data_IF_955373940714
#
_entry.id   IF_955373940714
#
_cell.length_a   1.000
_cell.length_b   1.000
_cell.length_c   1.000
_cell.angle_alpha   90.00
_cell.angle_beta   90.00
_cell.angle_gamma   90.00
#
_symmetry.space_group_name_H-M   'P 1'
#
loop_
_entity.id
_entity.type
_entity.pdbx_description
1 polymer ?
#
# COMPACT_ATOMS: atom_id res chain seq x y z
N UNK A 1 5.87 2.18 -7.63
CA UNK A 1 6.40 2.96 -8.41
C UNK A 1 5.25 3.14 -9.73
N UNK A 2 4.29 4.17 -9.11
CA UNK A 2 3.15 4.67 -10.45
C UNK A 2 4.03 5.93 -11.01
N UNK A 3 4.02 6.55 -12.17
CA UNK A 3 3.41 8.31 -11.90
C UNK A 3 4.24 8.89 -13.44
N UNK A 4 5.66 8.45 -13.88
CA UNK A 4 6.40 9.52 -14.70
C UNK A 4 5.78 10.16 -15.71
N UNK A 5 4.51 9.28 -16.48
CA UNK A 5 3.29 9.98 -17.54
C UNK A 5 2.77 10.96 -17.27
N UNK A 6 2.60 11.05 -15.69
CA UNK A 6 1.40 11.95 -15.17
C UNK A 6 1.83 13.01 -14.21
N UNK A 7 3.02 12.83 -13.91
CA UNK A 7 3.89 14.15 -13.11
C UNK A 7 4.01 15.35 -13.96
N UNK A 8 4.53 15.52 -15.60
CA UNK A 8 5.34 16.00 -15.96
C UNK A 8 3.71 16.73 -16.47
N UNK A 9 2.92 18.00 -16.42
CA UNK A 9 2.31 18.61 -17.03
C UNK A 9 3.27 19.34 -17.46
N UNK A 10 3.08 19.44 -18.91
CA UNK A 10 3.83 20.63 -19.48
C UNK A 10 3.21 21.74 -19.60
N UNK A 11 4.05 22.57 -18.91
CA UNK A 11 3.95 24.20 -18.62
C UNK A 11 4.73 24.78 -19.90
N UNK A 12 4.60 25.16 -20.67
CA UNK A 12 5.37 25.65 -21.68
C UNK A 12 6.36 26.81 -21.25
N UNK A 13 6.39 27.29 -19.89
CA UNK A 13 7.22 27.73 -19.45
C UNK A 13 8.14 27.25 -18.78
N UNK A 14 8.31 26.25 -18.53
CA UNK A 14 9.46 25.41 -18.10
C UNK A 14 10.40 25.16 -18.48
N UNK A 15 10.51 25.51 -20.03
CA UNK A 15 11.49 25.08 -20.74
C UNK A 15 13.13 25.79 -20.24
N UNK A 16 13.87 24.78 -20.27
CA UNK A 16 15.18 24.96 -19.99
C UNK A 16 15.90 26.01 -21.02
N UNK A 17 16.38 27.00 -20.15
CA UNK A 17 17.64 27.62 -20.85
C UNK A 17 18.76 26.63 -21.28
N UNK A 18 19.29 26.29 -22.44
CA UNK A 18 20.57 25.63 -22.80
C UNK A 18 21.45 26.33 -21.71
N UNK A 19 21.73 25.47 -20.46
CA UNK A 19 22.93 25.54 -19.57
C UNK A 19 23.82 24.70 -19.21
N UNK A 20 24.54 24.48 -20.11
CA UNK A 20 25.71 23.65 -20.28
C UNK A 20 26.08 22.54 -19.67
N UNK A 21 25.07 21.69 -19.19
CA UNK A 21 25.17 20.63 -17.73
C UNK A 21 24.35 19.57 -17.50
N UNK A 22 23.45 19.15 -18.97
CA UNK A 22 22.26 18.14 -19.12
C UNK A 22 22.40 18.29 -20.73
N UNK A 23 23.39 17.81 -21.66
CA UNK A 23 23.72 18.10 -22.55
C UNK A 23 22.61 17.03 -23.09
N UNK A 24 22.38 15.84 -22.13
CA UNK A 24 21.87 14.19 -22.85
C UNK A 24 20.56 14.26 -22.38
N UNK A 25 19.63 15.12 -21.90
CA UNK A 25 18.33 15.03 -20.82
C UNK A 25 16.97 14.79 -22.11
N UNK A 26 16.93 15.04 -23.54
CA UNK A 26 16.21 14.57 -24.20
C UNK A 26 16.73 12.97 -24.75
N UNK A 27 18.18 12.84 -25.26
CA UNK A 27 18.29 11.69 -25.14
C UNK A 27 17.55 10.65 -24.23
N UNK A 28 18.11 11.01 -23.09
CA UNK A 28 17.75 9.47 -21.94
C UNK A 28 16.23 9.53 -21.91
N UNK A 29 15.73 10.91 -22.33
CA UNK A 29 14.13 10.18 -22.39
C UNK A 29 13.97 9.77 -23.38
N UNK A 30 13.90 9.96 -24.38
CA UNK A 30 13.59 9.45 -25.52
C UNK A 30 14.16 7.91 -25.62
N UNK A 31 15.25 7.53 -25.09
CA UNK A 31 15.53 6.14 -24.72
C UNK A 31 14.69 5.18 -24.04
N UNK A 32 14.16 6.05 -22.72
CA UNK A 32 13.20 5.36 -22.30
C UNK A 32 11.71 5.40 -22.28
N UNK A 33 11.52 6.14 -23.42
CA UNK A 33 10.28 6.13 -24.41
C UNK A 33 10.45 4.35 -24.89
N UNK A 34 11.70 4.71 -25.57
CA UNK A 34 11.87 3.68 -26.78
C UNK A 34 11.52 2.06 -25.88
N UNK A 35 12.50 2.20 -24.69
CA UNK A 35 12.41 0.68 -23.93
C UNK A 35 10.93 0.80 -23.74
N UNK A 36 10.12 1.02 -23.62
CA UNK A 36 8.89 0.74 -22.94
C UNK A 36 8.01 0.70 -24.23
N UNK A 37 8.04 0.63 -25.15
CA UNK A 37 7.59 0.90 -26.39
C UNK A 37 7.96 -0.73 -26.64
N UNK A 38 9.10 -1.12 -26.59
CA UNK A 38 9.32 -2.77 -26.85
C UNK A 38 8.44 -3.91 -26.63
N UNK A 39 7.98 -3.24 -25.86
CA UNK A 39 7.07 -3.78 -24.82
C UNK A 39 5.50 -4.30 -25.39
N UNK A 40 5.10 -5.33 -25.59
CA UNK A 40 4.09 -4.94 -26.55
C UNK A 40 2.62 -5.12 -25.42
N UNK A 41 2.77 -4.97 -24.58
CA UNK A 41 2.07 -5.76 -23.27
C UNK A 41 1.92 -4.52 -22.33
N UNK A 42 0.82 -4.25 -22.17
CA UNK A 42 0.30 -3.02 -20.95
C UNK A 42 -0.52 -3.73 -19.48
N UNK A 43 0.27 -4.21 -18.68
CA UNK A 43 -0.46 -4.69 -17.21
C UNK A 43 -1.37 -3.30 -16.52
N UNK A 44 -2.49 -3.31 -16.46
CA UNK A 44 -3.14 -2.30 -15.28
C UNK A 44 -3.05 -2.71 -14.43
N UNK A 45 -3.01 -1.79 -13.16
CA UNK A 45 -3.56 -1.85 -11.89
C UNK A 45 -4.34 -1.59 -11.23
N UNK A 46 -6.21 -2.21 -11.16
CA UNK A 46 -6.71 -1.54 -10.84
C UNK A 46 -6.85 -1.92 -9.24
N UNK A 47 -7.75 -0.62 -8.47
CA UNK A 47 -8.06 -0.30 -7.51
C UNK A 47 -8.31 -1.54 -6.86
N UNK A 48 -8.16 -1.56 -5.76
CA UNK A 48 -9.25 -3.05 -4.90
C UNK A 48 -10.36 -2.20 -4.02
N UNK A 49 -11.90 -2.80 -4.64
CA UNK A 49 -12.71 -2.58 -3.87
C UNK A 49 -12.85 -2.73 -2.59
N UNK A 50 -14.04 -2.57 -2.00
CA UNK A 50 -14.18 -2.58 -0.58
C UNK A 50 -14.44 -4.62 -0.34
N UNK A 51 -14.94 -4.93 -1.01
CA UNK A 51 -15.12 -6.55 -1.32
C UNK A 51 -13.85 -7.14 -1.11
N UNK A 52 -13.15 -7.13 -2.64
CA UNK A 52 -11.58 -7.03 -2.34
C UNK A 52 -11.16 -7.25 -1.30
N UNK A 53 -10.97 -5.81 -0.64
CA UNK A 53 -10.27 -5.84 0.64
C UNK A 53 -10.59 -6.38 2.04
N UNK A 54 -12.15 -6.60 1.73
CA UNK A 54 -12.31 -7.39 3.02
C UNK A 54 -12.28 -9.23 2.83
N UNK A 55 -12.09 -9.54 1.76
CA UNK A 55 -11.55 -11.06 1.62
C UNK A 55 -10.24 -10.76 1.76
N UNK A 56 -9.14 -10.28 1.30
CA UNK A 56 -8.13 -9.86 1.52
C UNK A 56 -7.67 -10.14 2.93
N UNK A 57 -8.46 -9.16 3.89
CA UNK A 57 -8.23 -9.29 5.25
C UNK A 57 -9.06 -10.41 5.62
N UNK A 58 -9.69 -10.86 5.95
CA UNK A 58 -10.70 -12.15 6.00
C UNK A 58 -9.26 -13.17 6.15
N UNK A 59 -8.80 -13.31 4.53
CA UNK A 59 -7.62 -14.49 4.69
C UNK A 59 -6.53 -13.75 5.66
N UNK A 60 -5.62 -12.99 5.68
CA UNK A 60 -4.83 -13.03 6.49
C UNK A 60 -5.42 -12.89 8.05
N UNK A 61 -6.05 -12.56 8.25
CA UNK A 61 -6.64 -12.82 9.76
C UNK A 61 -6.75 -14.14 10.03
N UNK A 62 -7.42 -15.24 8.83
CA UNK A 62 -7.18 -16.80 9.07
C UNK A 62 -5.95 -17.15 9.24
N UNK A 63 -4.74 -16.38 8.59
CA UNK A 63 -3.28 -17.11 8.56
C UNK A 63 -3.00 -16.25 9.84
N UNK A 64 -3.17 -15.59 10.36
CA UNK A 64 -2.72 -15.23 11.60
C UNK A 64 -3.12 -16.14 12.89
N UNK A 65 -4.48 -16.82 12.88
CA UNK A 65 -5.33 -17.33 13.57
C UNK A 65 -5.75 -16.04 14.70
N UNK A 66 -6.65 -14.93 14.13
CA UNK A 66 -6.56 -14.17 15.22
C UNK A 66 -8.01 -14.55 15.86
N UNK A 67 -7.87 -14.44 16.84
CA UNK A 67 -9.09 -15.24 17.87
C UNK A 67 -10.68 -14.22 18.15
N UNK A 68 -10.67 -13.63 16.91
CA UNK A 68 -11.83 -13.04 16.69
C UNK A 68 -12.97 -13.00 15.67
N UNK A 69 -14.53 -12.67 16.51
CA UNK A 69 -15.43 -12.71 15.09
C UNK A 69 -15.55 -12.23 13.74
N UNK A 70 -15.11 -13.17 12.67
CA UNK A 70 -15.27 -13.00 10.99
C UNK A 70 -16.35 -11.46 11.21
N UNK A 71 -16.89 -11.12 11.97
CA UNK A 71 -18.05 -9.90 11.80
C UNK A 71 -16.78 -8.57 12.58
N UNK A 72 -16.52 -8.73 13.68
CA UNK A 72 -16.00 -7.97 14.29
C UNK A 72 -14.76 -7.28 13.45
N UNK A 73 -14.09 -8.69 13.03
CA UNK A 73 -12.96 -8.47 12.14
C UNK A 73 -13.20 -7.16 10.66
N UNK A 74 -14.40 -7.68 10.17
CA UNK A 74 -14.86 -6.98 9.07
C UNK A 74 -15.51 -5.08 9.60
N UNK A 75 -15.90 -5.16 10.44
CA UNK A 75 -16.31 -3.52 10.72
C UNK A 75 -15.37 -2.83 11.37
N UNK A 76 -13.98 -3.69 12.27
CA UNK A 76 -12.80 -2.96 12.25
C UNK A 76 -11.81 -2.72 11.41
N UNK A 77 -12.13 -3.75 10.31
CA UNK A 77 -11.30 -3.26 8.88
C UNK A 77 -11.84 -2.01 7.66
N UNK A 78 -12.92 -2.34 7.95
CA UNK A 78 -13.50 -0.54 7.01
C UNK A 78 -13.43 0.59 8.47
N UNK A 79 -13.44 0.49 9.44
CA UNK A 79 -12.73 1.83 10.11
C UNK A 79 -11.13 1.98 10.53
N UNK A 80 -10.80 1.29 9.79
CA UNK A 80 -9.35 1.14 9.65
C UNK A 80 -8.56 1.44 8.32
N UNK A 81 -9.41 0.98 7.06
CA UNK A 81 -9.39 1.27 5.83
C UNK A 81 -9.48 2.87 5.66
N UNK A 82 -10.42 3.58 6.93
CA UNK A 82 -11.10 4.93 6.09
C UNK A 82 -10.30 5.94 6.59
N UNK A 83 -9.26 5.23 7.94
CA UNK A 83 -8.26 5.98 8.71
C UNK A 83 -6.56 6.07 7.88
N UNK A 84 -6.61 4.78 6.97
CA UNK A 84 -5.44 4.43 6.72
C UNK A 84 -5.33 4.50 5.39
N UNK A 85 -6.09 5.66 4.82
CA UNK A 85 -6.07 6.24 3.27
C UNK A 85 -6.32 5.09 1.72
N UNK A 86 -7.57 4.09 2.44
CA UNK A 86 -8.31 3.17 1.68
C UNK A 86 -8.16 1.59 1.48
N UNK A 87 -8.63 1.66 0.45
CA UNK A 87 -8.92 -0.79 0.30
C UNK A 87 -7.78 -1.08 -0.44
N UNK A 88 -6.73 -0.84 -0.03
CA UNK A 88 -5.53 -1.42 -0.50
C UNK A 88 -5.05 -2.94 0.44
N UNK A 89 -4.38 -3.83 -0.40
CA UNK A 89 -3.76 -4.96 -0.09
C UNK A 89 -2.76 -4.60 1.38
N UNK A 90 -2.31 -3.26 1.11
CA UNK A 90 -1.22 -2.87 2.25
C UNK A 90 -1.47 -2.71 3.32
N UNK A 91 -2.98 -2.28 3.58
CA UNK A 91 -3.77 -1.39 4.21
C UNK A 91 -4.55 -2.41 5.30
N UNK A 92 -4.80 -3.57 4.56
CA UNK A 92 -5.87 -5.07 4.83
C UNK A 92 -4.12 -5.89 6.17
N UNK A 93 -2.92 -5.99 4.77
CA UNK A 93 -1.56 -6.44 5.79
C UNK A 93 -1.50 -5.38 7.33
N UNK A 94 -1.42 -4.60 7.01
CA UNK A 94 -1.14 -3.39 8.52
C UNK A 94 -2.49 -3.50 9.58
N UNK A 95 -3.65 -3.85 8.88
CA UNK A 95 -4.88 -3.64 9.62
C UNK A 95 -4.33 -5.31 10.81
N UNK A 96 -4.16 -6.12 10.04
CA UNK A 96 -3.74 -7.39 10.63
C UNK A 96 -2.67 -7.54 11.47
N UNK A 97 -1.57 -6.88 10.67
CA UNK A 97 -0.45 -6.84 12.34
C UNK A 97 -0.63 -6.31 13.37
N UNK A 98 -1.44 -4.99 12.62
CA UNK A 98 -2.05 -4.52 14.39
C UNK A 98 -2.66 -5.39 14.96
N UNK A 99 -4.00 -5.90 14.90
CA UNK A 99 -4.57 -7.02 15.77
C UNK A 99 -3.73 -8.21 15.99
N UNK A 100 -2.47 -8.80 15.18
CA UNK A 100 -2.17 -9.54 16.25
C UNK A 100 -1.24 -9.09 17.41
N UNK A 101 -0.73 -7.46 16.91
CA UNK A 101 0.63 -6.95 18.04
C UNK A 101 -0.50 -6.75 19.85
N UNK A 102 -2.02 -6.09 19.46
CA UNK A 102 -2.82 -5.92 20.36
C UNK A 102 -2.83 -7.31 21.17
N UNK A 103 -3.07 -8.35 20.25
CA UNK A 103 -3.05 -9.48 20.97
C UNK A 103 -1.93 -10.21 21.79
N UNK A 104 -0.39 -9.75 21.19
CA UNK A 104 0.59 -10.30 21.95
C UNK A 104 0.57 -9.15 23.24
N UNK A 105 -0.01 -7.86 23.47
CA UNK A 105 0.36 -7.44 24.56
C UNK A 105 -1.08 -7.64 25.61
N UNK A 106 -2.03 -7.96 25.20
CA UNK A 106 -2.76 -8.80 25.74
C UNK A 106 -2.70 -9.47 26.88
N UNK A 107 -1.81 -10.77 26.07
CA UNK A 107 -1.01 -11.96 26.78
C UNK A 107 -0.21 -11.48 27.78
N UNK A 108 0.54 -10.55 27.95
CA UNK A 108 1.37 -9.98 28.54
C UNK A 108 1.28 -9.42 29.75
N UNK A 109 0.24 -8.40 29.12
CA UNK A 109 -1.10 -7.76 30.46
C UNK A 109 -1.12 -8.70 31.72
N UNK A 110 -1.71 -10.10 31.38
CA UNK A 110 -2.10 -11.27 32.31
C UNK A 110 -1.10 -11.62 33.12
N UNK A 111 0.06 -11.90 32.85
CA UNK A 111 1.04 -12.52 33.95
C UNK A 111 1.61 -11.41 34.80
N UNK A 112 1.22 -10.22 34.98
CA UNK A 112 2.36 -9.58 36.19
C UNK A 112 1.28 -9.81 37.56
N UNK A 113 0.69 -10.41 37.87
CA UNK A 113 -0.42 -10.54 39.10
C UNK A 113 -0.08 -11.86 40.16
N UNK A 114 0.68 -12.42 40.39
CA UNK A 114 0.71 -14.34 40.69
C UNK A 114 2.35 -13.93 41.79
N UNK A 115 3.29 -13.43 41.71
CA UNK A 115 4.42 -13.45 42.53
C UNK A 115 4.09 -12.24 43.79
N UNK A 116 3.55 -12.53 44.67
CA UNK A 116 4.28 -11.81 45.65
C UNK A 116 3.06 -12.58 46.65
N UNK A 117 3.46 -13.72 47.31
CA UNK A 117 3.27 -14.29 48.36
C UNK A 117 4.13 -15.24 49.06
#
# INVERSE_FOLDING_TARGET
TSNRRHLIREFFEDRPRPSNEEVHGWDTVHEKLSFSDRFGLTLTFEKADQKTYLKIVQHLATLAQIPLEPSEIRRRALQWAIRANGFSGRTARQFVDFLQAEEVGSRESGVGSREEM
#
